data_IF_813641540089
#
_entry.id   IF_813641540089
#
_cell.length_a   1.000
_cell.length_b   1.000
_cell.length_c   1.000
_cell.angle_alpha   90.00
_cell.angle_beta   90.00
_cell.angle_gamma   90.00
#
_symmetry.space_group_name_H-M   'P 1'
#
loop_
_entity.id
_entity.type
_entity.pdbx_description
1 polymer ?
#
# COMPACT_ATOMS: atom_id res chain seq x y z
N UNK A 1 -2.75 -9.03 -10.35
CA UNK A 1 -2.19 -9.92 -9.41
C UNK A 1 -1.87 -8.88 -7.84
N UNK A 2 -2.84 -9.88 -6.89
CA UNK A 2 -2.28 -8.95 -5.26
C UNK A 2 -0.65 -8.90 -5.01
N UNK A 3 -0.36 -7.99 -4.53
CA UNK A 3 0.89 -7.92 -3.76
C UNK A 3 0.77 -7.98 -2.12
N UNK A 4 1.95 -8.20 -1.71
CA UNK A 4 1.85 -8.16 -0.05
C UNK A 4 2.95 -7.23 0.14
N UNK A 5 2.12 -5.94 1.59
CA UNK A 5 3.66 -5.28 2.14
C UNK A 5 3.30 -5.55 3.59
N UNK A 6 4.27 -4.99 4.17
CA UNK A 6 4.46 -5.67 5.44
C UNK A 6 4.60 -3.85 6.43
N UNK A 7 3.95 -3.56 6.96
CA UNK A 7 3.64 -2.03 7.40
C UNK A 7 3.58 -2.26 9.24
N UNK A 8 4.74 -1.46 9.56
CA UNK A 8 3.97 -1.60 10.88
C UNK A 8 3.76 -3.21 11.85
N UNK A 9 4.96 -3.77 11.18
CA UNK A 9 4.25 -5.27 11.86
C UNK A 9 2.76 -5.95 11.49
N UNK A 10 2.36 -5.23 10.56
CA UNK A 10 1.17 -5.78 9.76
C UNK A 10 1.30 -6.19 8.13
N UNK A 11 0.65 -7.20 8.05
CA UNK A 11 0.93 -7.28 6.49
C UNK A 11 -0.85 -7.18 5.79
N UNK A 12 -0.40 -6.26 4.51
CA UNK A 12 -1.55 -5.96 3.75
C UNK A 12 -1.69 -6.18 2.48
N UNK A 13 -2.69 -6.90 1.76
CA UNK A 13 -2.83 -7.10 0.67
C UNK A 13 -3.26 -5.99 -0.43
N UNK A 14 -2.76 -5.48 -1.33
CA UNK A 14 -3.45 -4.95 -2.58
C UNK A 14 -3.74 -5.26 -3.66
N UNK A 15 -4.73 -5.17 -4.16
CA UNK A 15 -5.26 -5.37 -5.73
C UNK A 15 -4.59 -4.94 -6.96
N UNK A 16 -3.62 -3.85 -6.59
CA UNK A 16 -3.00 -3.34 -7.23
C UNK A 16 -1.64 -3.87 -7.72
N UNK A 17 -0.75 -3.87 -8.93
CA UNK A 17 0.72 -4.28 -8.80
C UNK A 17 1.31 -2.80 -8.47
N UNK A 18 2.32 -2.85 -7.55
CA UNK A 18 2.66 -1.34 -6.78
C UNK A 18 4.14 -1.79 -7.57
N UNK A 19 4.93 -0.47 -7.74
CA UNK A 19 6.25 -0.56 -7.59
C UNK A 19 6.97 0.12 -7.10
N UNK A 20 7.43 -0.24 -5.71
CA UNK A 20 7.98 -0.11 -4.65
C UNK A 20 9.51 0.32 -4.37
N UNK A 21 9.73 -0.28 -6.16
CA UNK A 21 11.55 0.33 -6.75
C UNK A 21 11.80 2.11 -6.65
N UNK A 22 10.12 2.62 -7.03
CA UNK A 22 10.15 4.42 -7.23
C UNK A 22 9.84 4.79 -5.48
N UNK A 23 10.10 6.10 -5.61
CA UNK A 23 9.48 7.27 -4.43
C UNK A 23 8.46 7.71 -4.64
N UNK A 24 7.82 8.36 -3.92
CA UNK A 24 6.63 8.87 -4.17
C UNK A 24 5.14 8.36 -3.39
N UNK A 25 4.53 9.55 -3.81
CA UNK A 25 2.95 8.46 -3.49
C UNK A 25 2.42 7.57 -4.20
N UNK A 26 1.46 6.46 -3.97
CA UNK A 26 1.09 5.55 -5.01
C UNK A 26 -0.55 5.66 -3.95
N UNK A 27 -1.62 5.34 -4.94
CA UNK A 27 -2.37 5.19 -4.44
C UNK A 27 -2.83 3.27 -5.01
N UNK A 28 -3.86 3.14 -3.84
CA UNK A 28 -4.07 1.44 -4.22
C UNK A 28 -5.15 1.08 -3.00
N UNK A 29 -5.59 -0.07 -3.60
CA UNK A 29 -6.99 -0.50 -2.89
C UNK A 29 -6.48 -1.91 -1.88
N UNK A 30 -6.55 -1.53 -0.57
CA UNK A 30 -6.75 -2.59 -0.04
C UNK A 30 -7.70 -3.74 0.14
N UNK A 31 -7.36 -5.25 -0.26
CA UNK A 31 -8.41 -6.08 -0.68
C UNK A 31 -8.51 -6.42 0.43
N UNK A 32 -8.09 -6.82 1.66
CA UNK A 32 -7.98 -7.23 2.91
C UNK A 32 -9.14 -6.86 4.40
N UNK A 33 -9.59 -5.55 3.49
CA UNK A 33 -10.39 -4.47 4.72
C UNK A 33 -11.44 -3.75 3.83
N UNK A 34 -12.17 -4.84 3.06
CA UNK A 34 -13.20 -4.28 1.83
C UNK A 34 -13.05 -3.39 0.84
N UNK A 35 -11.53 -3.36 0.62
CA UNK A 35 -11.44 -2.90 -0.86
C UNK A 35 -11.46 -0.94 -0.09
N UNK A 36 -10.57 -1.16 1.24
CA UNK A 36 -10.16 -0.15 0.94
C UNK A 36 -9.45 0.97 0.41
N UNK A 37 -9.88 2.24 0.33
CA UNK A 37 -8.59 2.99 -1.11
C UNK A 37 -7.59 3.24 0.49
N UNK A 38 -5.95 3.45 0.01
CA UNK A 38 -4.98 4.14 0.72
C UNK A 38 -4.09 4.88 -0.07
N UNK A 39 -3.69 5.69 0.92
CA UNK A 39 -2.39 6.27 0.19
C UNK A 39 -0.75 5.37 0.81
N UNK A 40 -0.04 5.24 0.10
CA UNK A 40 1.20 4.83 0.44
C UNK A 40 2.73 5.80 -0.27
N UNK A 41 3.76 5.81 0.98
CA UNK A 41 4.83 6.89 0.46
C UNK A 41 5.75 5.78 0.55
N UNK A 42 6.34 5.98 -0.50
CA UNK A 42 7.86 4.58 -0.83
C UNK A 42 8.53 6.07 -0.44
N UNK A 43 9.88 5.15 0.24
CA UNK A 43 11.27 5.98 -0.39
C UNK A 43 11.84 5.00 -0.31
N UNK A 44 12.56 5.09 -1.27
CA UNK A 44 13.88 4.27 -1.67
C UNK A 44 13.76 2.41 -1.98
N UNK A 45 12.10 2.34 -2.37
CA UNK A 45 11.62 1.31 -2.28
C UNK A 45 10.99 0.19 -0.80
N UNK A 46 11.10 1.41 0.06
CA UNK A 46 10.34 1.11 1.16
C UNK A 46 9.09 1.93 1.52
N UNK A 47 7.97 1.26 1.82
CA UNK A 47 6.97 1.71 2.93
C UNK A 47 7.44 2.60 4.02
N UNK A 48 7.38 3.64 3.59
CA UNK A 48 7.31 4.56 4.49
C UNK A 48 5.84 4.73 5.72
N UNK A 49 4.75 5.32 4.63
CA UNK A 49 3.80 5.76 5.40
C UNK A 49 2.68 5.14 5.05
N UNK A 50 1.66 4.56 5.45
CA UNK A 50 0.24 3.88 4.64
C UNK A 50 -1.08 4.81 5.46
N UNK A 51 -1.62 5.30 4.28
CA UNK A 51 -2.59 5.93 5.38
C UNK A 51 -4.14 5.48 4.39
N UNK A 52 -5.00 5.19 5.70
CA UNK A 52 -6.13 4.73 4.85
C UNK A 52 -7.16 5.39 4.68
N UNK A 53 -7.71 5.80 3.28
CA UNK A 53 -8.60 6.69 3.27
C UNK A 53 -9.58 6.14 3.30
N UNK A 54 -10.74 7.26 4.07
CA UNK A 54 -12.21 6.56 4.20
C UNK A 54 -12.85 6.39 3.17
N UNK A 55 -14.36 5.62 3.18
CA UNK A 55 -14.83 5.28 2.13
C UNK A 55 -15.85 6.77 2.06
#
# INVERSE_FOLDING_TARGET
MAQVFTFEGKTHQFAEDIQPNQNGLYMATLVDQDNVRCEMWFVNGELHRLVELDK
#
